data_IF_335163642262
#
_entry.id   IF_335163642262
#
_cell.length_a   1.000
_cell.length_b   1.000
_cell.length_c   1.000
_cell.angle_alpha   90.00
_cell.angle_beta   90.00
_cell.angle_gamma   90.00
#
_symmetry.space_group_name_H-M   'P 1'
#
loop_
_entity.id
_entity.type
_entity.pdbx_description
1 polymer ?
#
# COMPACT_ATOMS: atom_id res chain seq x y z
N UNK A 1 -33.63 -56.73 -9.44
CA UNK A 1 -33.86 -54.89 -8.95
C UNK A 1 -33.26 -54.78 -10.02
N UNK A 2 -34.62 -53.78 -11.12
CA UNK A 2 -33.88 -52.95 -11.89
C UNK A 2 -33.70 -51.84 -11.30
N UNK A 3 -32.67 -50.88 -11.95
CA UNK A 3 -31.97 -49.64 -11.31
C UNK A 3 -32.83 -48.19 -12.30
N UNK A 4 -33.43 -47.90 -11.30
CA UNK A 4 -34.62 -47.11 -11.17
C UNK A 4 -33.91 -45.66 -11.01
N UNK A 5 -32.59 -45.44 -11.38
CA UNK A 5 -31.82 -44.02 -11.50
C UNK A 5 -32.04 -43.67 -12.78
N UNK A 6 -32.66 -42.51 -13.04
CA UNK A 6 -32.94 -41.38 -14.47
C UNK A 6 -34.04 -41.43 -14.79
N UNK A 7 -35.00 -41.50 -14.14
CA UNK A 7 -36.58 -41.26 -14.75
C UNK A 7 -36.99 -40.21 -13.79
N UNK A 8 -36.71 -39.15 -14.16
CA UNK A 8 -37.72 -37.88 -14.61
C UNK A 8 -38.31 -37.76 -15.29
N UNK A 9 -39.58 -38.12 -14.89
CA UNK A 9 -40.85 -37.55 -15.13
C UNK A 9 -41.06 -36.63 -14.64
N UNK A 10 -41.70 -35.35 -15.22
CA UNK A 10 -42.31 -33.99 -15.05
C UNK A 10 -41.51 -33.11 -15.11
N UNK A 11 -40.56 -32.91 -15.91
CA UNK A 11 -40.80 -31.07 -16.57
C UNK A 11 -41.58 -30.87 -16.67
N UNK A 12 -42.54 -30.10 -15.93
CA UNK A 12 -43.74 -29.52 -16.33
C UNK A 12 -43.51 -28.42 -17.64
N UNK A 13 -44.07 -28.57 -18.67
CA UNK A 13 -43.83 -27.96 -20.23
C UNK A 13 -44.63 -26.99 -19.76
N UNK A 14 -44.02 -25.61 -19.74
CA UNK A 14 -44.65 -24.44 -19.66
C UNK A 14 -45.34 -23.76 -20.88
N UNK A 15 -46.18 -24.04 -20.76
CA UNK A 15 -47.26 -23.39 -22.31
C UNK A 15 -46.70 -22.74 -22.91
N UNK A 16 -46.34 -23.07 -24.25
CA UNK A 16 -45.79 -21.96 -25.02
C UNK A 16 -46.50 -20.68 -25.83
N UNK A 17 -48.01 -20.68 -25.31
CA UNK A 17 -48.87 -19.61 -25.61
C UNK A 17 -48.54 -18.74 -24.23
N UNK A 18 -47.43 -19.07 -23.41
CA UNK A 18 -47.13 -18.21 -21.92
C UNK A 18 -45.97 -17.18 -22.32
N UNK A 19 -44.59 -18.42 -22.94
CA UNK A 19 -43.78 -18.10 -23.67
C UNK A 19 -43.97 -17.18 -24.47
N UNK A 20 -44.94 -17.18 -25.66
CA UNK A 20 -45.30 -16.57 -27.18
C UNK A 20 -45.72 -14.98 -26.34
N UNK A 21 -46.53 -15.10 -25.43
CA UNK A 21 -47.07 -13.96 -24.53
C UNK A 21 -45.57 -13.36 -24.07
N UNK A 22 -44.99 -13.86 -23.01
CA UNK A 22 -43.64 -12.67 -22.65
C UNK A 22 -43.03 -12.19 -23.68
N UNK A 23 -42.54 -12.82 -24.96
CA UNK A 23 -41.69 -12.93 -26.21
C UNK A 23 -42.54 -11.25 -26.88
N UNK A 24 -43.79 -11.75 -26.75
CA UNK A 24 -44.56 -10.52 -27.43
C UNK A 24 -44.49 -9.27 -26.43
N UNK A 25 -44.43 -9.03 -25.35
CA UNK A 25 -44.15 -8.23 -24.18
C UNK A 25 -42.88 -7.23 -24.65
N UNK A 26 -42.06 -8.50 -24.60
CA UNK A 26 -40.70 -8.03 -24.60
C UNK A 26 -39.90 -6.94 -25.89
N UNK A 27 -40.97 -7.54 -27.36
CA UNK A 27 -40.69 -6.68 -28.22
C UNK A 27 -41.50 -5.72 -28.06
N UNK A 28 -42.85 -5.39 -27.27
CA UNK A 28 -43.09 -3.88 -27.74
C UNK A 28 -42.55 -2.97 -26.64
N UNK A 29 -41.51 -3.17 -25.64
CA UNK A 29 -40.98 -2.55 -25.08
C UNK A 29 -39.71 -1.19 -25.61
N UNK A 30 -40.00 -0.12 -26.00
CA UNK A 30 -39.13 1.03 -26.83
C UNK A 30 -37.98 0.57 -26.59
N UNK A 31 -37.54 0.56 -28.15
CA UNK A 31 -36.25 0.34 -28.19
C UNK A 31 -35.39 1.99 -28.94
N UNK A 32 -34.14 2.15 -28.24
CA UNK A 32 -33.51 3.09 -28.26
C UNK A 32 -32.80 2.66 -29.21
N UNK A 33 -32.58 3.95 -30.27
CA UNK A 33 -31.71 3.92 -31.40
C UNK A 33 -30.41 4.37 -31.23
N UNK A 34 -29.55 3.60 -31.07
CA UNK A 34 -27.96 3.97 -30.47
C UNK A 34 -27.39 4.86 -31.85
N UNK A 35 -27.38 5.98 -31.33
CA UNK A 35 -27.11 7.52 -32.57
C UNK A 35 -25.67 7.12 -32.67
N UNK A 36 -24.86 6.29 -32.12
CA UNK A 36 -23.24 6.00 -32.22
C UNK A 36 -22.64 4.59 -32.34
N UNK A 37 -23.59 3.69 -32.65
CA UNK A 37 -22.93 2.64 -33.39
C UNK A 37 -23.62 2.47 -34.60
N UNK A 38 -23.70 2.30 -36.06
CA UNK A 38 -24.41 2.70 -37.23
C UNK A 38 -23.67 1.60 -37.74
N UNK A 39 -22.43 0.66 -37.45
CA UNK A 39 -22.04 0.20 -38.46
C UNK A 39 -21.95 -1.38 -38.48
N UNK A 40 -21.98 -2.52 -37.04
CA UNK A 40 -21.26 -3.57 -36.82
C UNK A 40 -22.73 -4.61 -35.54
N UNK A 41 -23.60 -4.07 -35.33
CA UNK A 41 -24.34 -4.80 -33.89
C UNK A 41 -25.65 -5.15 -34.21
N UNK A 42 -26.28 -6.35 -34.24
CA UNK A 42 -27.48 -6.73 -34.14
C UNK A 42 -28.41 -6.52 -32.97
N UNK A 43 -27.45 -5.62 -32.40
CA UNK A 43 -28.41 -5.20 -30.31
C UNK A 43 -28.83 -4.42 -30.64
N UNK A 44 -29.70 -4.45 -29.97
CA UNK A 44 -30.96 -3.45 -29.64
C UNK A 44 -31.13 -3.15 -28.39
N UNK A 45 -30.74 -1.42 -27.86
CA UNK A 45 -30.75 -0.96 -26.54
C UNK A 45 -32.29 -0.50 -26.08
N UNK A 46 -32.27 -0.69 -24.60
CA UNK A 46 -33.44 -0.06 -24.66
C UNK A 46 -33.24 0.92 -23.25
N UNK A 47 -34.13 1.40 -22.53
CA UNK A 47 -34.19 2.71 -21.46
C UNK A 47 -33.40 1.67 -20.68
N UNK A 48 -32.08 2.19 -19.64
CA UNK A 48 -31.33 1.44 -18.46
C UNK A 48 -32.26 2.02 -16.94
N UNK A 49 -33.30 3.00 -16.99
CA UNK A 49 -33.78 3.02 -15.88
C UNK A 49 -34.73 1.89 -15.26
N UNK A 50 -34.68 0.57 -15.22
CA UNK A 50 -35.64 -0.41 -14.93
C UNK A 50 -34.81 -1.33 -14.85
N UNK A 51 -34.40 -2.74 -14.25
CA UNK A 51 -33.86 -3.74 -13.91
C UNK A 51 -34.36 -5.04 -14.69
N UNK A 52 -33.94 -5.99 -15.32
CA UNK A 52 -34.92 -7.35 -16.12
C UNK A 52 -35.94 -7.30 -14.47
N UNK A 53 -35.28 -7.37 -13.96
CA UNK A 53 -36.63 -7.71 -12.35
C UNK A 53 -38.00 -6.58 -12.65
N UNK A 54 -37.71 -5.30 -12.90
CA UNK A 54 -38.83 -4.25 -12.70
C UNK A 54 -39.69 -4.52 -13.63
N UNK A 55 -39.08 -4.76 -14.80
CA UNK A 55 -39.50 -5.35 -16.26
C UNK A 55 -40.16 -6.29 -16.18
N UNK A 56 -40.21 -7.40 -15.47
CA UNK A 56 -40.70 -8.92 -15.39
C UNK A 56 -41.87 -8.53 -14.51
N UNK A 57 -41.74 -7.59 -13.28
CA UNK A 57 -42.86 -7.01 -12.53
C UNK A 57 -44.16 -6.11 -13.65
N UNK A 58 -43.20 -5.32 -14.49
CA UNK A 58 -44.95 -4.76 -15.55
C UNK A 58 -45.26 -5.98 -16.52
N UNK A 59 -44.78 -6.95 -16.51
CA UNK A 59 -45.11 -7.97 -17.60
C UNK A 59 -46.01 -8.48 -16.60
N UNK A 60 -45.92 -9.10 -15.30
CA UNK A 60 -46.49 -9.52 -14.54
C UNK A 60 -48.09 -8.62 -14.57
N UNK A 61 -47.93 -7.69 -13.94
CA UNK A 61 -49.15 -6.47 -13.88
C UNK A 61 -49.99 -6.94 -15.52
N UNK A 62 -49.06 -6.59 -16.49
CA UNK A 62 -50.30 -6.42 -17.65
C UNK A 62 -50.75 -7.79 -17.76
N UNK A 63 -50.31 -8.80 -17.40
CA UNK A 63 -50.79 -9.80 -17.51
C UNK A 63 -51.88 -10.37 -16.44
N UNK A 64 -52.04 -9.57 -15.43
CA UNK A 64 -52.94 -9.20 -14.53
C UNK A 64 -54.01 -8.87 -15.06
N UNK A 65 -53.96 -7.54 -15.61
CA UNK A 65 -54.69 -6.64 -15.91
C UNK A 65 -55.54 -7.32 -17.39
N UNK A 66 -55.02 -7.89 -18.07
CA UNK A 66 -55.19 -8.89 -19.00
C UNK A 66 -55.96 -9.96 -19.09
N UNK A 67 -55.94 -10.47 -17.62
CA UNK A 67 -56.56 -11.48 -17.53
C UNK A 67 -56.11 -12.88 -18.04
N UNK A 68 -54.94 -12.90 -18.38
CA UNK A 68 -54.28 -13.99 -18.88
C UNK A 68 -53.05 -14.36 -18.13
N UNK A 69 -52.81 -15.70 -18.80
CA UNK A 69 -51.51 -16.44 -17.25
C UNK A 69 -49.85 -16.05 -17.65
N UNK A 70 -49.57 -15.99 -17.27
CA UNK A 70 -47.94 -15.17 -17.07
C UNK A 70 -46.75 -16.91 -16.39
N UNK A 71 -45.61 -15.93 -17.14
CA UNK A 71 -44.61 -17.21 -16.68
C UNK A 71 -43.39 -16.45 -15.45
N UNK A 72 -43.09 -17.22 -14.99
CA UNK A 72 -42.30 -16.78 -13.80
C UNK A 72 -40.62 -15.89 -14.29
N UNK A 73 -40.06 -15.13 -13.13
CA UNK A 73 -38.95 -14.77 -13.43
C UNK A 73 -37.97 -15.50 -13.96
N UNK A 74 -37.82 -16.72 -13.69
CA UNK A 74 -36.46 -17.15 -14.31
C UNK A 74 -36.68 -17.65 -15.41
N UNK A 75 -37.55 -18.02 -16.17
CA UNK A 75 -38.10 -18.27 -17.62
C UNK A 75 -38.30 -16.85 -18.15
N UNK A 76 -38.84 -16.10 -17.56
CA UNK A 76 -38.56 -14.56 -18.67
C UNK A 76 -37.41 -14.05 -18.94
N UNK A 77 -36.52 -14.39 -17.03
CA UNK A 77 -35.04 -14.23 -17.65
C UNK A 77 -34.39 -14.59 -18.68
N UNK A 78 -34.75 -16.18 -19.21
CA UNK A 78 -34.25 -16.75 -19.99
C UNK A 78 -34.90 -16.57 -21.45
N UNK A 79 -35.97 -16.39 -20.90
CA UNK A 79 -36.50 -15.51 -22.79
C UNK A 79 -35.65 -14.27 -23.17
N UNK A 80 -35.57 -13.55 -22.18
CA UNK A 80 -35.09 -12.15 -22.27
C UNK A 80 -33.28 -12.09 -22.41
N UNK A 81 -32.89 -12.76 -21.71
CA UNK A 81 -31.18 -12.97 -22.49
C UNK A 81 -30.78 -14.20 -23.27
N UNK A 82 -31.69 -15.14 -23.80
CA UNK A 82 -31.57 -15.90 -24.81
C UNK A 82 -32.54 -15.39 -26.15
N UNK A 83 -33.49 -15.66 -25.96
CA UNK A 83 -34.37 -15.68 -27.37
C UNK A 83 -33.62 -14.06 -27.73
N UNK A 84 -33.44 -12.36 -27.08
CA UNK A 84 -33.52 -11.72 -27.39
C UNK A 84 -31.75 -11.16 -27.18
N UNK A 85 -31.82 -10.09 -28.26
CA UNK A 85 -30.23 -9.25 -28.53
C UNK A 85 -30.41 -8.18 -27.97
N UNK A 86 -30.91 -8.04 -26.76
CA UNK A 86 -31.61 -6.59 -26.33
C UNK A 86 -30.15 -6.44 -24.88
N UNK A 87 -29.93 -5.21 -24.85
CA UNK A 87 -29.34 -4.30 -23.45
C UNK A 87 -29.37 -2.95 -23.02
N UNK A 88 -29.35 -2.76 -22.17
CA UNK A 88 -29.55 -1.75 -21.39
C UNK A 88 -28.75 -0.45 -21.88
N UNK A 89 -29.12 0.62 -22.68
CA UNK A 89 -28.44 2.22 -22.71
C UNK A 89 -27.83 2.48 -21.55
N UNK A 90 -26.51 2.48 -21.92
CA UNK A 90 -25.74 3.53 -20.82
C UNK A 90 -25.50 5.22 -21.27
N UNK A 91 -26.03 5.51 -20.98
CA UNK A 91 -25.40 6.91 -21.26
C UNK A 91 -23.73 7.73 -20.89
N UNK A 92 -23.22 7.86 -22.36
CA UNK A 92 -21.55 8.32 -22.38
C UNK A 92 -21.34 8.50 -21.88
N UNK A 93 -22.01 10.13 -21.35
CA UNK A 93 -21.82 11.70 -20.99
C UNK A 93 -22.24 12.20 -19.77
N UNK A 94 -22.75 10.74 -18.79
CA UNK A 94 -23.19 11.28 -17.50
C UNK A 94 -23.19 10.21 -16.46
N UNK A 95 -22.15 9.80 -16.32
CA UNK A 95 -21.63 8.83 -15.26
C UNK A 95 -21.39 10.24 -14.44
N UNK A 96 -22.16 9.36 -12.87
CA UNK A 96 -21.94 10.45 -11.82
C UNK A 96 -20.82 10.35 -10.81
N UNK A 97 -20.50 11.12 -10.43
CA UNK A 97 -19.50 10.95 -9.47
C UNK A 97 -19.22 9.84 -8.70
N UNK A 98 -20.14 9.16 -8.04
CA UNK A 98 -19.83 7.73 -7.34
C UNK A 98 -19.62 6.71 -8.61
N UNK A 99 -20.15 6.67 -9.82
CA UNK A 99 -20.14 5.67 -10.48
C UNK A 99 -18.78 5.64 -11.48
N UNK A 100 -18.49 6.92 -11.22
CA UNK A 100 -16.33 6.94 -11.82
C UNK A 100 -15.85 6.71 -10.44
N UNK A 101 -15.80 7.15 -9.28
CA UNK A 101 -15.15 6.74 -8.11
C UNK A 101 -15.24 5.11 -7.56
N UNK A 102 -16.22 4.49 -8.03
CA UNK A 102 -16.27 2.86 -8.00
C UNK A 102 -15.57 2.40 -9.15
N UNK A 103 -15.63 2.88 -10.38
CA UNK A 103 -14.53 2.17 -11.29
C UNK A 103 -13.18 2.63 -11.11
N UNK A 104 -12.63 3.66 -10.49
CA UNK A 104 -11.79 4.37 -9.89
C UNK A 104 -11.10 3.68 -9.09
N UNK A 105 -11.79 2.88 -8.25
CA UNK A 105 -11.63 2.28 -6.76
C UNK A 105 -10.66 1.38 -6.92
N UNK A 106 -10.79 0.67 -8.01
CA UNK A 106 -9.83 -0.54 -8.28
C UNK A 106 -8.76 -0.35 -8.88
N UNK A 107 -8.39 1.03 -9.39
CA UNK A 107 -7.29 1.45 -9.75
C UNK A 107 -6.45 1.91 -8.54
N UNK A 108 -5.05 1.15 -9.14
CA UNK A 108 -4.08 1.68 -8.42
C UNK A 108 -3.32 3.30 -8.12
N UNK A 109 -3.18 3.28 -7.15
CA UNK A 109 -2.58 4.65 -6.47
C UNK A 109 -1.20 4.65 -6.19
N UNK A 110 -0.36 5.72 -6.19
CA UNK A 110 1.53 6.02 -6.07
C UNK A 110 1.38 6.43 -4.68
N UNK A 111 2.10 4.83 -4.07
CA UNK A 111 2.07 5.33 -2.85
C UNK A 111 3.58 6.13 -2.46
N UNK A 112 3.34 6.88 -1.88
CA UNK A 112 4.13 7.84 -0.60
C UNK A 112 4.40 7.54 0.55
N UNK A 113 5.62 6.88 0.91
CA UNK A 113 6.69 6.63 2.02
C UNK A 113 6.99 7.92 3.01
N UNK A 114 6.70 7.35 4.24
CA UNK A 114 7.09 8.30 5.07
C UNK A 114 7.45 7.51 6.31
N UNK A 115 9.21 7.78 6.27
CA UNK A 115 9.91 7.34 7.78
C UNK A 115 10.01 8.54 9.02
N UNK A 116 9.41 8.83 9.91
CA UNK A 116 9.61 9.49 11.29
C UNK A 116 10.28 9.14 12.03
N UNK A 117 11.17 9.95 12.39
CA UNK A 117 12.11 10.31 13.64
C UNK A 117 11.50 10.91 14.80
N UNK A 118 11.28 10.90 15.93
CA UNK A 118 10.73 11.91 16.49
C UNK A 118 12.01 11.72 17.80
N UNK A 119 12.55 13.02 17.75
CA UNK A 119 13.62 13.12 19.62
C UNK A 119 12.38 13.60 20.79
N UNK A 120 12.69 12.49 21.39
CA UNK A 120 11.95 12.44 22.46
C UNK A 120 12.24 13.79 23.62
N UNK A 121 13.72 14.05 23.49
CA UNK A 121 13.91 15.54 24.23
C UNK A 121 13.94 16.84 23.93
N UNK A 122 13.70 17.00 22.75
CA UNK A 122 14.07 18.11 22.09
C UNK A 122 12.49 18.74 21.62
N UNK A 123 11.54 17.18 20.83
CA UNK A 123 10.17 17.10 20.61
C UNK A 123 10.17 17.27 18.95
N UNK A 124 11.83 17.53 18.37
CA UNK A 124 12.26 17.72 16.56
C UNK A 124 11.53 16.46 16.31
N UNK A 125 11.39 16.79 15.18
CA UNK A 125 10.88 15.46 14.18
C UNK A 125 11.14 16.16 12.63
N UNK A 126 11.49 14.82 12.25
CA UNK A 126 12.53 14.55 11.09
C UNK A 126 11.69 13.67 10.26
N UNK A 127 11.40 14.16 9.14
CA UNK A 127 10.38 12.73 8.08
C UNK A 127 11.55 12.60 6.79
N UNK A 128 11.52 11.60 6.30
CA UNK A 128 12.03 10.75 5.42
C UNK A 128 11.28 9.98 3.99
N UNK A 129 10.93 11.03 3.26
CA UNK A 129 9.63 11.08 2.39
C UNK A 129 10.30 10.72 0.82
N UNK A 130 9.82 9.65 0.37
CA UNK A 130 9.98 8.81 -0.73
C UNK A 130 8.68 8.20 -1.70
N UNK A 131 8.39 8.31 -2.82
CA UNK A 131 7.71 7.46 -3.43
C UNK A 131 7.75 6.11 -3.91
N UNK A 132 7.11 5.04 -3.94
CA UNK A 132 7.22 3.94 -4.46
C UNK A 132 8.30 3.65 -6.13
N UNK A 133 8.31 4.57 -6.76
CA UNK A 133 9.01 4.57 -7.68
C UNK A 133 10.88 5.09 -7.87
N UNK A 134 11.09 5.68 -6.48
CA UNK A 134 12.22 5.90 -5.91
C UNK A 134 12.51 4.70 -5.49
N UNK A 135 12.16 4.31 -4.67
CA UNK A 135 12.90 3.23 -3.75
C UNK A 135 11.57 2.02 -2.90
N UNK A 136 12.14 1.48 -2.74
CA UNK A 136 11.14 0.00 -1.80
C UNK A 136 10.93 0.65 -0.57
N UNK A 137 10.17 -0.47 0.16
CA UNK A 137 10.19 0.21 1.76
C UNK A 137 10.50 -1.24 2.38
N UNK A 138 11.59 -1.54 2.20
CA UNK A 138 12.66 -2.24 3.09
C UNK A 138 13.51 -2.03 4.10
N UNK A 139 14.39 -2.78 4.62
CA UNK A 139 15.94 -2.55 5.28
C UNK A 139 16.56 -1.21 4.68
N UNK A 140 16.94 -1.49 3.61
CA UNK A 140 18.05 -0.40 2.89
C UNK A 140 17.86 0.77 2.76
N UNK A 141 15.88 1.57 2.75
CA UNK A 141 15.75 2.41 2.89
C UNK A 141 15.33 2.92 4.01
N UNK A 142 15.07 2.06 5.47
CA UNK A 142 15.00 2.47 6.83
C UNK A 142 15.94 2.68 7.60
N UNK A 143 17.34 1.61 7.16
CA UNK A 143 18.72 1.57 7.79
C UNK A 143 19.36 2.97 7.06
N UNK A 144 19.47 3.42 5.39
CA UNK A 144 19.84 4.51 5.28
C UNK A 144 18.83 5.67 6.10
N UNK A 145 17.66 6.00 6.12
CA UNK A 145 17.09 7.43 6.89
C UNK A 145 17.63 7.14 8.10
N UNK A 146 17.64 6.54 8.96
CA UNK A 146 18.51 6.04 10.76
C UNK A 146 19.61 6.54 10.29
N UNK A 147 20.86 5.71 9.38
CA UNK A 147 21.63 6.44 9.19
C UNK A 147 22.34 7.82 8.81
N UNK A 148 20.97 8.45 7.90
CA UNK A 148 21.36 9.69 7.71
C UNK A 148 21.50 10.63 8.80
N UNK A 149 20.15 10.08 9.77
CA UNK A 149 20.17 10.61 10.96
C UNK A 149 21.34 10.67 12.16
N UNK A 150 22.09 9.60 11.99
CA UNK A 150 23.01 9.53 12.86
C UNK A 150 23.89 10.55 12.62
N UNK A 151 24.44 10.41 10.94
CA UNK A 151 25.45 10.83 10.69
C UNK A 151 25.36 12.57 10.63
N UNK A 152 24.45 13.11 10.75
CA UNK A 152 23.44 14.34 11.02
C UNK A 152 24.02 15.14 12.47
N UNK A 153 23.74 13.95 13.28
CA UNK A 153 23.58 14.15 15.05
C UNK A 153 25.43 14.07 15.19
N UNK A 154 25.91 13.80 14.81
CA UNK A 154 27.34 12.98 14.53
C UNK A 154 28.14 14.60 14.40
N UNK A 155 27.60 15.57 13.76
CA UNK A 155 28.35 16.45 13.03
C UNK A 155 29.45 17.09 14.03
N UNK A 156 29.47 17.26 15.15
CA UNK A 156 29.96 17.55 16.54
C UNK A 156 31.04 17.00 17.40
N UNK A 157 31.72 17.84 18.26
CA UNK A 157 32.72 16.75 19.07
C UNK A 157 32.48 16.66 20.32
N UNK A 158 31.06 16.63 20.56
CA UNK A 158 30.61 16.40 21.96
C UNK A 158 30.27 14.64 22.10
N UNK A 159 30.85 13.91 22.77
CA UNK A 159 30.16 12.94 22.69
C UNK A 159 28.76 12.78 22.81
N UNK A 160 28.11 11.29 22.60
CA UNK A 160 26.63 11.27 21.92
C UNK A 160 26.24 9.55 22.45
N UNK A 161 25.46 9.71 23.10
CA UNK A 161 24.78 8.68 23.42
C UNK A 161 23.66 8.04 23.03
N UNK A 162 22.93 7.36 21.81
CA UNK A 162 21.89 7.06 21.38
C UNK A 162 21.40 5.92 21.41
N UNK A 163 19.71 5.87 22.12
CA UNK A 163 18.24 5.23 22.18
C UNK A 163 17.35 5.50 21.13
N UNK A 164 17.38 4.35 20.39
CA UNK A 164 16.33 4.38 19.54
C UNK A 164 15.34 3.43 20.09
N UNK A 165 13.88 3.80 20.11
CA UNK A 165 12.66 2.99 20.03
C UNK A 165 11.95 3.09 18.95
N UNK A 166 11.64 1.62 18.14
CA UNK A 166 10.93 1.45 17.36
C UNK A 166 9.85 -0.05 17.57
N UNK A 167 8.95 0.20 16.21
CA UNK A 167 8.05 -1.30 16.60
C UNK A 167 8.76 -2.37 16.16
N UNK A 168 8.13 -3.78 16.56
CA UNK A 168 8.89 -4.87 16.17
C UNK A 168 8.78 -5.47 14.69
N UNK A 169 9.04 -4.80 13.52
CA UNK A 169 8.50 -5.32 12.34
C UNK A 169 10.30 -5.45 12.05
N UNK A 170 10.16 -7.04 11.80
CA UNK A 170 11.14 -7.86 11.16
C UNK A 170 12.04 -7.41 9.81
N UNK A 171 11.39 -7.33 9.10
CA UNK A 171 11.25 -6.77 7.22
C UNK A 171 12.10 -5.56 7.40
N UNK A 172 11.82 -4.17 8.49
CA UNK A 172 12.56 -3.11 7.59
C UNK A 172 13.39 -3.13 9.27
N UNK A 173 12.86 -3.44 10.54
CA UNK A 173 13.51 -2.41 11.87
C UNK A 173 14.40 -3.74 12.88
N UNK A 174 13.68 -5.04 12.61
CA UNK A 174 14.49 -5.72 13.67
C UNK A 174 15.24 -7.22 12.82
N UNK A 175 16.01 -6.96 12.63
CA UNK A 175 16.80 -7.29 11.54
C UNK A 175 18.72 -7.41 11.45
N UNK A 176 18.89 -8.44 11.36
CA UNK A 176 20.46 -8.33 11.18
C UNK A 176 21.61 -7.00 10.46
N UNK A 177 20.56 -6.77 9.14
CA UNK A 177 21.20 -5.66 7.86
C UNK A 177 20.70 -4.43 9.01
N UNK A 178 19.99 -3.80 9.82
CA UNK A 178 19.99 -2.74 10.84
C UNK A 178 20.80 -2.82 11.70
N UNK A 179 20.90 -4.10 12.31
CA UNK A 179 22.09 -4.20 14.02
C UNK A 179 23.34 -3.60 13.23
N UNK A 180 24.14 -4.44 11.42
CA UNK A 180 24.93 -4.02 11.29
C UNK A 180 25.45 -2.75 10.79
N UNK A 181 24.41 -2.32 10.37
CA UNK A 181 24.04 -0.82 10.10
C UNK A 181 24.39 0.26 11.31
N UNK A 182 23.91 -0.36 12.39
CA UNK A 182 24.45 0.81 13.63
C UNK A 182 26.05 0.63 13.75
N UNK A 183 26.37 -0.65 13.80
CA UNK A 183 27.89 -1.22 13.79
C UNK A 183 28.60 -0.55 12.99
N UNK A 184 28.53 -0.36 11.67
CA UNK A 184 28.68 0.75 11.23
C UNK A 184 29.29 1.91 11.01
N UNK A 185 27.69 2.98 11.14
CA UNK A 185 28.31 4.03 12.03
C UNK A 185 28.96 4.52 13.27
N UNK A 186 28.57 3.25 13.86
CA UNK A 186 29.22 3.59 15.15
C UNK A 186 31.05 3.29 14.95
N UNK A 187 31.41 2.81 14.45
CA UNK A 187 32.74 2.67 13.78
C UNK A 187 33.21 3.63 12.90
N UNK A 188 32.04 4.55 11.71
CA UNK A 188 32.37 5.46 11.17
C UNK A 188 32.05 7.07 12.01
N UNK A 189 31.31 6.95 12.89
CA UNK A 189 31.15 8.41 13.76
C UNK A 189 31.96 8.26 15.53
N UNK A 190 33.38 8.55 15.26
CA UNK A 190 33.69 8.34 16.98
C UNK A 190 33.21 9.36 17.84
N UNK A 191 32.74 9.84 17.67
CA UNK A 191 31.42 11.06 18.50
C UNK A 191 30.80 10.07 19.28
N UNK A 192 29.83 9.47 18.41
CA UNK A 192 29.26 8.32 19.07
C UNK A 192 29.42 7.15 19.88
N UNK A 193 29.45 7.31 20.96
CA UNK A 193 29.56 6.82 22.58
C UNK A 193 28.63 5.40 22.14
N UNK A 194 27.60 5.01 22.17
CA UNK A 194 27.08 3.90 22.34
C UNK A 194 25.55 4.14 21.36
N UNK A 195 25.10 2.96 20.72
CA UNK A 195 23.53 2.99 20.48
C UNK A 195 22.85 1.84 20.80
N UNK A 196 21.97 2.46 21.42
CA UNK A 196 20.90 1.13 21.90
C UNK A 196 19.69 1.23 21.30
N UNK A 197 19.15 -0.03 20.45
CA UNK A 197 17.96 0.41 20.34
C UNK A 197 16.87 -0.89 20.57
N UNK A 198 15.75 -0.52 21.12
CA UNK A 198 14.57 -1.08 22.00
C UNK A 198 13.35 -1.66 21.20
N UNK A 199 13.09 -2.68 21.03
CA UNK A 199 12.23 -2.73 20.54
C UNK A 199 10.57 -3.12 21.24
N UNK A 200 9.53 -1.92 20.64
CA UNK A 200 8.04 -1.87 21.29
C UNK A 200 7.39 -3.02 21.39
N UNK A 201 6.58 -3.66 22.56
CA UNK A 201 6.10 -4.47 22.82
C UNK A 201 4.58 -4.61 21.83
N UNK A 202 4.44 -5.43 21.16
CA UNK A 202 2.95 -5.21 20.25
C UNK A 202 2.06 -5.10 21.63
N UNK A 203 1.03 -3.98 21.05
CA UNK A 203 -0.10 -4.20 21.72
C UNK A 203 0.05 -2.80 23.08
N UNK A 204 0.94 -3.18 23.85
CA UNK A 204 1.56 -2.07 25.23
C UNK A 204 2.40 -0.43 24.71
N UNK A 205 2.67 -0.07 24.12
CA UNK A 205 3.13 1.07 23.97
C UNK A 205 3.11 2.11 22.59
N UNK A 206 2.48 3.45 23.31
CA UNK A 206 2.63 4.46 22.30
C UNK A 206 3.78 5.11 21.78
N UNK A 207 3.87 5.11 20.51
CA UNK A 207 5.11 5.55 19.94
C UNK A 207 4.90 7.16 19.64
N UNK A 208 5.33 7.65 19.88
CA UNK A 208 5.68 9.56 19.79
C UNK A 208 5.46 9.56 18.02
N UNK A 209 5.64 8.78 17.29
CA UNK A 209 5.99 9.18 15.56
C UNK A 209 4.02 8.52 14.70
N UNK A 210 3.73 7.80 16.10
CA UNK A 210 1.66 7.57 15.55
C UNK A 210 1.42 9.34 15.77
N UNK A 211 1.74 9.85 16.88
CA UNK A 211 1.26 10.97 16.84
C UNK A 211 1.31 11.95 16.19
N UNK A 212 2.61 12.06 15.24
CA UNK A 212 2.92 12.81 14.22
C UNK A 212 2.08 12.39 12.84
N UNK A 213 2.60 10.86 12.44
CA UNK A 213 1.53 10.27 11.02
C UNK A 213 -0.02 10.63 11.43
N UNK A 214 -0.63 10.97 13.00
CA UNK A 214 -1.91 11.20 13.12
C UNK A 214 -2.07 12.78 12.64
N UNK A 215 -1.12 13.58 13.31
CA UNK A 215 -1.39 14.80 12.86
C UNK A 215 -1.33 15.20 11.24
N UNK A 216 -0.43 14.22 10.51
CA UNK A 216 -0.09 14.42 9.37
C UNK A 216 -1.37 14.05 8.26
N UNK A 217 -1.92 12.69 9.21
CA UNK A 217 -3.24 12.38 7.90
C UNK A 217 -4.41 13.37 8.50
N UNK A 218 -4.35 14.09 9.51
CA UNK A 218 -5.81 15.15 9.61
C UNK A 218 -5.27 16.31 8.72
N UNK A 219 -4.30 16.66 8.46
CA UNK A 219 -3.89 17.71 7.80
C UNK A 219 -3.91 17.26 6.08
N UNK A 220 -3.52 15.91 5.64
CA UNK A 220 -3.91 15.34 4.63
C UNK A 220 -4.98 15.82 3.97
N UNK A 221 -6.39 15.01 5.04
CA UNK A 221 -7.51 15.27 5.20
C UNK A 221 -8.21 16.79 4.40
N UNK A 222 -7.86 17.34 5.20
CA UNK A 222 -8.11 18.85 5.62
C UNK A 222 -7.53 19.68 4.03
N UNK A 223 -6.38 19.23 3.14
CA UNK A 223 -5.72 19.67 2.22
C UNK A 223 -6.73 19.32 1.13
N UNK A 224 -7.27 18.09 1.20
CA UNK A 224 -7.93 17.16 0.21
C UNK A 224 -9.26 17.87 -0.03
N UNK A 225 -9.95 18.10 1.05
CA UNK A 225 -11.53 19.50 0.77
C UNK A 225 -11.22 20.22 -0.14
N UNK A 226 -10.28 20.89 -0.19
CA UNK A 226 -9.70 22.09 -0.91
C UNK A 226 -9.40 21.44 -2.78
N UNK A 227 -9.09 20.52 -2.33
CA UNK A 227 -9.02 19.71 -4.11
C UNK A 227 -7.74 18.37 -4.36
N UNK A 228 -7.87 17.56 -4.73
CA UNK A 228 -7.02 16.37 -5.14
C UNK A 228 -5.71 17.04 -5.21
N UNK A 229 -4.66 15.59 -4.49
CA UNK A 229 -2.93 15.55 -4.60
C UNK A 229 -2.73 14.99 -5.26
N UNK A 230 -1.89 15.28 -6.33
CA UNK A 230 -1.74 14.66 -7.56
C UNK A 230 -0.20 13.90 -7.91
N UNK A 231 1.21 14.67 -6.68
CA UNK A 231 2.07 14.71 -6.67
C UNK A 231 2.50 14.25 -5.57
N UNK A 232 3.81 13.61 -5.63
CA UNK A 232 4.26 13.54 -4.12
C UNK A 232 4.78 14.61 -3.71
N UNK A 233 5.11 15.81 -3.92
CA UNK A 233 4.99 17.38 -3.62
C UNK A 233 4.13 18.25 -2.67
N UNK A 234 2.98 17.54 -3.21
CA UNK A 234 1.71 17.82 -2.28
C UNK A 234 1.58 17.46 -1.04
N UNK A 235 2.08 15.91 -1.05
CA UNK A 235 1.76 15.26 0.18
C UNK A 235 3.35 15.60 1.86
N UNK A 236 4.70 15.92 0.49
CA UNK A 236 5.09 16.62 1.10
C UNK A 236 4.48 18.12 1.75
N UNK A 237 4.21 18.80 1.26
CA UNK A 237 3.49 19.90 1.72
C UNK A 237 2.91 19.68 2.73
N UNK A 238 1.60 18.83 2.77
CA UNK A 238 1.05 18.63 3.38
C UNK A 238 1.78 17.95 5.22
N UNK A 239 2.64 17.02 4.66
CA UNK A 239 3.54 17.05 6.29
C UNK A 239 3.99 18.27 6.65
N UNK A 240 4.67 18.85 5.72
CA UNK A 240 5.67 20.49 6.50
C UNK A 240 4.38 21.12 7.27
N UNK A 241 3.37 21.19 6.43
CA UNK A 241 1.97 21.75 7.26
C UNK A 241 1.53 21.44 8.35
N UNK A 242 1.56 19.88 8.85
CA UNK A 242 0.85 19.17 9.87
C UNK A 242 1.38 19.96 11.01
N UNK A 243 2.17 20.41 11.15
CA UNK A 243 2.00 20.35 13.28
C UNK A 243 1.96 21.96 13.19
N UNK A 244 1.76 22.40 14.57
CA UNK A 244 1.47 23.85 14.99
C UNK A 244 2.58 24.87 14.60
N UNK A 245 2.49 26.28 14.77
CA UNK A 245 3.36 26.86 14.45
C UNK A 245 4.40 27.36 16.14
N UNK A 246 3.26 26.51 17.42
CA UNK A 246 3.99 26.57 18.61
C UNK A 246 5.10 25.49 18.97
N UNK A 247 5.37 24.91 17.88
CA UNK A 247 6.14 23.21 17.88
C UNK A 247 7.44 23.24 17.73
N UNK A 248 8.51 22.43 18.07
CA UNK A 248 9.76 22.62 17.01
C UNK A 248 9.81 21.91 15.99
N UNK A 249 10.80 22.53 15.35
CA UNK A 249 11.25 22.39 13.86
C UNK A 249 11.35 21.18 13.26
N UNK A 250 10.71 20.85 12.34
CA UNK A 250 9.62 20.21 11.21
C UNK A 250 11.16 19.78 10.08
N UNK A 251 11.74 18.99 9.75
CA UNK A 251 12.25 18.85 8.82
C UNK A 251 12.03 17.54 7.73
N UNK A 252 11.67 18.22 6.72
CA UNK A 252 11.67 17.00 5.50
C UNK A 252 12.63 16.70 4.58
N UNK A 253 13.03 15.68 4.63
CA UNK A 253 14.35 14.80 4.00
C UNK A 253 13.39 14.35 2.57
N UNK A 254 13.52 15.01 1.83
CA UNK A 254 12.87 14.36 0.17
C UNK A 254 14.11 13.24 -0.20
N UNK A 255 13.76 12.10 -0.40
CA UNK A 255 14.98 11.09 -0.87
C UNK A 255 14.64 10.52 -2.34
N UNK A 256 15.71 10.37 -2.65
CA UNK A 256 15.76 9.58 -3.90
C UNK A 256 16.46 8.04 -4.25
N UNK A 257 16.45 7.56 -5.23
CA UNK A 257 16.92 6.38 -4.83
C UNK A 257 18.08 6.34 -5.48
N UNK A 258 19.26 7.66 -5.62
CA UNK A 258 20.76 8.10 -5.09
C UNK A 258 21.24 7.99 -3.89
N UNK A 259 20.41 8.02 -3.13
CA UNK A 259 20.43 8.11 -1.98
C UNK A 259 20.61 6.92 -0.68
N UNK A 260 19.91 5.73 -1.45
CA UNK A 260 19.62 4.30 -0.86
C UNK A 260 21.19 3.47 -1.16
N UNK A 261 21.48 3.23 0.55
CA UNK A 261 22.71 2.11 0.53
C UNK A 261 22.29 0.84 0.51
N UNK A 262 23.00 0.19 -0.20
CA UNK A 262 22.97 -1.60 0.40
C UNK A 262 23.48 -1.86 1.74
N UNK A 263 22.52 -1.60 2.59
CA UNK A 263 23.25 -2.30 3.92
C UNK A 263 23.08 -3.84 3.82
N UNK A 264 22.68 -5.13 2.65
CA UNK A 264 22.91 -6.08 2.94
C UNK A 264 23.86 -6.08 2.37
N UNK A 265 24.38 -6.16 1.14
CA UNK A 265 25.77 -5.93 0.81
C UNK A 265 26.58 -5.53 1.82
N UNK A 266 26.76 -4.40 2.11
CA UNK A 266 27.76 -3.73 3.79
C UNK A 266 27.31 -4.76 5.23
N UNK A 267 26.66 -5.37 5.61
CA UNK A 267 26.04 -6.34 6.24
C UNK A 267 27.02 -8.37 5.67
N UNK A 268 27.18 -8.18 4.67
CA UNK A 268 28.16 -9.08 3.73
C UNK A 268 29.78 -8.61 3.92
N UNK A 269 30.32 -7.59 3.56
CA UNK A 269 31.24 -6.99 3.84
C UNK A 269 31.96 -7.38 4.89
N UNK A 270 31.00 -6.78 6.27
CA UNK A 270 31.12 -6.84 7.39
C UNK A 270 31.67 -8.28 7.35
N UNK A 271 31.02 -9.30 7.38
CA UNK A 271 30.79 -10.83 7.65
C UNK A 271 30.17 -10.50 8.82
N UNK A 272 29.16 -9.95 8.94
CA UNK A 272 27.91 -10.21 10.03
C UNK A 272 27.23 -11.29 9.90
N UNK A 273 27.47 -11.71 11.23
CA UNK A 273 26.92 -13.12 11.80
C UNK A 273 26.56 -13.37 13.04
N UNK A 274 25.20 -13.22 12.98
CA UNK A 274 24.29 -13.37 15.04
C UNK A 274 24.12 -14.99 14.51
N UNK A 275 24.82 -15.89 15.56
CA UNK A 275 24.34 -17.43 15.63
C UNK A 275 24.70 -17.54 17.23
N UNK A 276 25.41 -17.36 17.85
CA UNK A 276 25.53 -18.07 19.44
C UNK A 276 26.32 -16.63 20.25
N UNK A 277 25.49 -16.62 21.45
CA UNK A 277 26.01 -16.04 22.40
C UNK A 277 27.42 -16.96 22.89
N UNK A 278 28.06 -16.23 24.09
CA UNK A 278 29.59 -16.19 24.95
C UNK A 278 29.24 -17.73 25.51
N UNK A 279 27.72 -17.94 25.87
CA UNK A 279 27.35 -18.99 26.56
C UNK A 279 26.93 -20.11 25.49
N UNK A 280 27.42 -20.24 24.28
CA UNK A 280 27.67 -21.27 23.20
C UNK A 280 25.96 -21.43 22.93
N UNK A 281 24.66 -20.39 23.57
CA UNK A 281 23.53 -20.52 23.18
C UNK A 281 23.08 -19.72 21.93
N UNK A 282 22.53 -20.54 21.64
CA UNK A 282 21.62 -19.74 20.03
C UNK A 282 21.25 -18.28 20.35
N UNK A 283 21.45 -17.76 19.15
CA UNK A 283 20.65 -16.54 19.71
C UNK A 283 19.63 -16.15 18.48
N UNK A 284 18.66 -16.23 19.09
CA UNK A 284 17.20 -16.20 17.89
C UNK A 284 16.93 -14.47 17.65
N UNK A 285 16.91 -13.85 16.87
CA UNK A 285 16.71 -12.66 15.93
C UNK A 285 15.48 -12.16 16.71
N UNK A 286 14.39 -13.24 16.87
CA UNK A 286 13.15 -12.56 17.38
C UNK A 286 12.92 -12.64 18.24
N UNK A 287 13.57 -13.36 19.56
CA UNK A 287 13.86 -13.19 20.94
C UNK A 287 14.65 -11.90 21.72
N UNK A 288 15.38 -11.25 20.87
CA UNK A 288 16.21 -9.70 20.80
C UNK A 288 14.71 -8.85 21.22
N UNK A 289 14.89 -7.90 22.67
CA UNK A 289 13.94 -6.86 22.86
C UNK A 289 14.68 -5.79 22.68
N UNK A 290 16.22 -5.55 23.40
CA UNK A 290 17.35 -4.28 22.99
C UNK A 290 18.19 -5.15 22.40
N UNK A 291 19.20 -4.45 21.80
CA UNK A 291 20.29 -4.49 21.37
C UNK A 291 21.28 -2.86 22.30
N UNK A 292 22.54 -3.31 21.84
CA UNK A 292 23.62 -2.03 22.27
C UNK A 292 24.31 -2.40 21.67
N UNK A 293 25.16 -1.48 21.30
CA UNK A 293 26.68 -1.20 20.54
C UNK A 293 27.73 -0.57 21.21
N UNK A 294 28.73 -1.35 21.83
CA UNK A 294 29.69 -0.62 22.60
C UNK A 294 31.42 -0.13 22.14
N UNK A 295 31.77 1.12 22.57
CA UNK A 295 33.07 1.42 21.96
C UNK A 295 34.33 0.58 22.49
N UNK A 296 34.36 -0.44 23.10
CA UNK A 296 35.50 -1.38 23.65
C UNK A 296 35.44 -2.35 23.28
N UNK A 297 34.15 -2.76 22.13
CA UNK A 297 34.24 -3.98 21.30
C UNK A 297 33.67 -3.82 20.18
N UNK A 298 34.26 -3.73 18.88
CA UNK A 298 33.92 -3.19 17.67
C UNK A 298 33.22 -3.98 17.02
N UNK A 299 33.64 -5.62 17.59
CA UNK A 299 33.05 -7.06 16.77
C UNK A 299 31.84 -7.84 17.33
N UNK A 300 31.18 -6.85 18.97
CA UNK A 300 30.68 -7.71 19.44
C UNK A 300 29.30 -6.89 19.63
N UNK A 301 28.13 -7.32 19.75
CA UNK A 301 26.61 -6.80 20.19
C UNK A 301 26.50 -7.32 21.52
N UNK A 302 25.99 -6.27 22.17
CA UNK A 302 25.06 -6.71 23.38
C UNK A 302 23.58 -6.66 23.51
N UNK A 303 22.97 -7.97 23.93
CA UNK A 303 21.61 -8.11 23.85
C UNK A 303 20.83 -8.29 25.01
N UNK A 304 19.56 -8.31 24.98
CA UNK A 304 18.44 -8.73 25.98
C UNK A 304 17.45 -8.88 25.14
N UNK A 305 16.90 -10.44 25.90
CA UNK A 305 15.82 -11.07 25.83
C UNK A 305 14.30 -10.48 26.47
N UNK A 306 14.47 -10.19 27.66
CA UNK A 306 13.71 -9.87 28.21
C UNK A 306 14.02 -8.10 28.74
N UNK A 307 12.84 -7.11 28.91
CA UNK A 307 13.18 -6.21 29.79
C UNK A 307 13.17 -5.84 30.63
N UNK A 308 13.06 -7.00 31.61
CA UNK A 308 13.06 -6.99 33.06
C UNK A 308 14.74 -7.94 33.27
N UNK A 309 15.12 -7.63 32.38
CA UNK A 309 16.94 -7.94 32.42
C UNK A 309 17.51 -7.35 32.67
N UNK A 310 18.51 -7.19 33.82
CA UNK A 310 19.32 -6.48 34.30
C UNK A 310 20.54 -6.39 33.58
N UNK A 311 20.90 -7.42 33.11
CA UNK A 311 22.71 -7.54 32.55
C UNK A 311 22.50 -7.57 30.99
N UNK A 312 22.79 -7.79 29.93
CA UNK A 312 22.73 -8.01 28.86
C UNK A 312 24.07 -8.90 28.79
N UNK A 313 23.30 -10.19 27.51
CA UNK A 313 24.15 -11.13 26.92
C UNK A 313 24.96 -10.47 25.92
N UNK A 314 26.31 -11.27 26.05
CA UNK A 314 26.88 -11.04 24.69
C UNK A 314 27.40 -12.06 23.45
N UNK A 315 26.94 -11.26 22.35
CA UNK A 315 27.33 -12.09 21.02
C UNK A 315 28.59 -11.31 19.87
N UNK A 316 29.29 -12.45 19.77
CA UNK A 316 30.22 -11.55 18.39
C UNK A 316 29.89 -11.70 16.94
N UNK A 317 29.77 -10.48 16.78
CA UNK A 317 28.58 -10.28 14.89
C UNK A 317 29.59 -10.49 14.37
N UNK A 318 30.89 -10.33 14.62
CA UNK A 318 31.94 -10.24 13.20
C UNK A 318 33.22 -11.08 13.50
N UNK A 319 33.26 -12.43 12.93
CA UNK A 319 34.33 -13.21 13.17
C UNK A 319 35.65 -13.27 12.57
N UNK A 320 35.23 -12.88 11.62
CA UNK A 320 37.06 -12.43 10.91
C UNK A 320 37.28 -10.54 11.14
N UNK A 321 38.26 -9.95 11.43
CA UNK A 321 38.66 -8.89 11.15
C UNK A 321 38.31 -7.89 10.18
N UNK A 322 37.03 -7.40 9.98
CA UNK A 322 36.54 -6.55 8.73
C UNK A 322 36.92 -5.14 8.76
N UNK A 323 37.29 -4.82 7.74
CA UNK A 323 37.42 -3.28 7.53
C UNK A 323 36.57 -2.80 7.30
N UNK A 324 35.82 -1.80 8.17
CA UNK A 324 34.91 -0.75 8.27
C UNK A 324 34.79 0.25 7.22
N UNK A 325 36.40 0.17 6.82
CA UNK A 325 36.69 1.60 5.81
C UNK A 325 36.14 1.58 4.46
N UNK A 326 35.38 0.29 4.13
CA UNK A 326 34.86 -0.17 2.82
C UNK A 326 33.66 1.49 2.45
N UNK A 327 33.64 1.16 0.94
CA UNK A 327 32.74 2.30 0.32
C UNK A 327 31.20 1.74 0.54
N UNK A 328 30.18 2.39 0.67
CA UNK A 328 28.55 1.62 1.33
C UNK A 328 28.87 2.26 -0.50
N UNK A 329 28.23 0.95 -1.27
CA UNK A 329 27.50 0.73 -2.13
C UNK A 329 26.12 1.44 -2.56
N UNK A 330 25.55 2.08 -3.69
CA UNK A 330 24.51 2.26 -3.70
C UNK A 330 23.39 0.71 -3.72
N UNK A 331 22.31 0.91 -3.42
CA UNK A 331 21.00 -0.18 -3.57
C UNK A 331 20.56 -0.15 -4.87
N UNK A 332 20.62 1.07 -5.44
CA UNK A 332 19.74 1.00 -6.92
C UNK A 332 21.22 2.08 -7.85
N UNK A 333 21.28 1.36 -9.02
CA UNK A 333 21.89 2.22 -10.00
C UNK A 333 21.51 2.94 -10.94
N UNK A 334 20.34 2.85 -11.33
CA UNK A 334 19.13 3.93 -11.54
C UNK A 334 17.58 3.43 -10.59
N UNK A 335 17.28 4.31 -11.11
CA UNK A 335 15.54 4.76 -10.56
C UNK A 335 15.00 3.18 -10.86
N UNK A 336 14.37 2.73 -9.80
CA UNK A 336 13.49 1.79 -9.78
C UNK A 336 12.39 1.00 -10.40
N UNK A 337 11.55 2.53 -10.17
CA UNK A 337 10.25 2.81 -10.89
C UNK A 337 8.59 2.26 -10.66
N UNK A 338 7.89 1.68 -11.50
CA UNK A 338 6.59 1.33 -10.72
C UNK A 338 6.37 0.01 -11.55
N UNK A 339 5.94 -0.91 -10.91
CA UNK A 339 5.31 -1.93 -11.79
C UNK A 339 4.55 -1.96 -12.53
N UNK A 340 4.57 -2.74 -14.00
CA UNK A 340 4.08 -2.46 -15.06
C UNK A 340 2.63 -1.86 -14.85
N UNK A 341 1.86 -2.72 -14.88
CA UNK A 341 0.07 -3.28 -14.81
C UNK A 341 -0.06 -1.46 -13.35
N UNK A 342 0.43 -0.64 -12.31
CA UNK A 342 0.37 0.19 -11.82
C UNK A 342 0.79 1.28 -12.33
N UNK A 343 1.70 1.50 -13.45
CA UNK A 343 2.01 2.56 -14.12
C UNK A 343 1.01 2.82 -15.60
N UNK A 344 0.39 1.22 -15.80
CA UNK A 344 -0.86 1.54 -16.76
C UNK A 344 -2.02 1.73 -16.05
N UNK A 345 -2.39 1.34 -14.56
CA UNK A 345 -3.57 2.34 -14.41
C UNK A 345 -3.55 3.33 -13.92
N UNK A 346 -2.14 4.03 -13.31
CA UNK A 346 -1.89 5.57 -13.37
C UNK A 346 -2.11 6.61 -15.02
N UNK A 347 -1.31 6.09 -15.98
CA UNK A 347 -1.51 6.53 -16.86
C UNK A 347 -2.92 5.87 -17.71
N UNK A 348 -3.96 5.79 -17.76
CA UNK A 348 -5.20 5.39 -17.77
C UNK A 348 -5.95 6.96 -16.75
N UNK A 349 -6.03 6.65 -15.61
CA UNK A 349 -6.31 7.97 -14.76
C UNK A 349 -5.46 9.55 -15.68
N UNK A 350 -4.45 9.39 -16.04
CA UNK A 350 -4.20 10.44 -16.89
C UNK A 350 -5.40 11.00 -18.02
N UNK A 351 -4.82 9.70 -19.18
CA UNK A 351 -5.78 9.57 -20.01
C UNK A 351 -7.60 9.66 -19.65
N UNK A 352 -7.96 9.18 -19.18
CA UNK A 352 -9.36 9.29 -18.73
C UNK A 352 -9.69 10.85 -17.87
N UNK A 353 -8.80 11.49 -17.82
CA UNK A 353 -8.72 13.27 -17.60
C UNK A 353 -9.15 13.08 -15.93
N UNK A 354 -9.09 12.45 -15.19
CA UNK A 354 -8.87 11.93 -13.56
C UNK A 354 -8.13 12.83 -13.32
N UNK A 355 -6.60 12.91 -13.32
CA UNK A 355 -5.55 13.67 -13.27
C UNK A 355 -5.47 14.90 -15.09
N UNK A 356 -5.26 15.85 -14.26
CA UNK A 356 -5.10 17.15 -14.80
C UNK A 356 -3.65 16.48 -16.06
N UNK A 357 -3.58 17.10 -17.43
CA UNK A 357 -2.87 16.86 -18.43
C UNK A 357 -1.83 17.54 -17.96
N UNK A 358 -1.36 18.73 -17.08
CA UNK A 358 -0.61 19.45 -16.53
C UNK A 358 0.47 18.55 -16.03
N UNK A 359 -0.28 17.40 -15.13
CA UNK A 359 0.85 16.43 -14.65
C UNK A 359 1.69 15.07 -15.59
N UNK A 360 1.49 15.14 -16.61
CA UNK A 360 2.15 14.34 -17.90
C UNK A 360 3.19 13.92 -18.16
N UNK A 361 3.72 14.53 -17.87
CA UNK A 361 5.89 14.30 -17.70
C UNK A 361 6.35 13.64 -16.27
N UNK A 362 5.39 14.01 -15.36
CA UNK A 362 5.74 13.26 -13.96
C UNK A 362 5.21 11.51 -14.14
N UNK A 363 3.93 11.80 -14.25
CA UNK A 363 3.36 10.23 -14.52
C UNK A 363 4.31 8.99 -15.18
N UNK A 364 4.42 10.00 -16.58
CA UNK A 364 5.00 8.90 -17.64
C UNK A 364 6.73 8.65 -17.41
N UNK A 365 7.25 9.62 -16.58
CA UNK A 365 8.52 9.63 -15.60
C UNK A 365 8.44 8.49 -14.66
N UNK A 366 7.56 7.93 -13.91
CA UNK A 366 7.46 6.81 -13.06
C UNK A 366 8.07 5.26 -13.32
#
# INVERSE_FOLDING_TARGET
MEDNRGCHSNHVHVDDALKTAAKAFIEDIPKIESHYIRANSKRHYIDGSKTISDIHRDYVQHCKNNNVGFVNYIMFYRIFTQDFYISFFIPKKDTCELCEAYKNYYKSKLNVLNLTIYDLKTHFVESYVWDESQAHRGVNEIATCVFKYLQKNSDGDKPVDVVFYSYNCDGQQKNKFMMAMHLYAFQKYPNIKTITHKYLIKGHTQNESDSVHSQIERQTKRQLRSGPIYTPEGFIGAIKAARKKSEPIYYVNEMCFEYICDWKAAANQMNFVLQKDDEKNTVKMTEIKVFKVVKDEPEALYFKTSYAAKVFKRAVVIKKKSDFTFRLKKAFDIKPGLAERKKQDLLSLLNSSHIPGYYRGFYESL
#
